data_IF_218280185980
#
_entry.id   IF_218280185980
#
_cell.length_a   1.000
_cell.length_b   1.000
_cell.length_c   1.000
_cell.angle_alpha   90.00
_cell.angle_beta   90.00
_cell.angle_gamma   90.00
#
_symmetry.space_group_name_H-M   'P 1'
#
loop_
_entity.id
_entity.type
_entity.pdbx_description
1 polymer ?
#
# COMPACT_ATOMS: atom_id res chain seq x y z
N UNK A 1 -12.41 20.12 -10.29
CA UNK A 1 -12.98 18.92 -9.92
C UNK A 1 -12.62 19.56 -8.10
N UNK A 2 -13.52 19.48 -7.40
CA UNK A 2 -13.38 20.19 -6.13
C UNK A 2 -12.38 19.24 -5.32
N UNK A 3 -12.25 20.16 -4.14
CA UNK A 3 -11.00 19.57 -3.02
C UNK A 3 -11.87 18.04 -2.97
N UNK A 4 -13.03 18.15 -2.33
CA UNK A 4 -13.77 16.57 -1.33
C UNK A 4 -13.63 15.84 -2.26
N UNK A 5 -14.07 16.02 -3.76
CA UNK A 5 -14.48 14.78 -4.45
C UNK A 5 -12.34 14.54 -5.09
N UNK A 6 -11.67 15.26 -4.54
CA UNK A 6 -10.06 14.71 -5.23
C UNK A 6 -9.61 13.63 -4.15
N UNK A 7 -9.99 14.65 -2.82
CA UNK A 7 -9.83 13.53 -1.50
C UNK A 7 -10.39 12.02 -1.48
N UNK A 8 -12.00 12.19 -1.85
CA UNK A 8 -12.56 10.75 -2.09
C UNK A 8 -11.95 10.05 -2.79
N UNK A 9 -11.98 10.41 -4.17
CA UNK A 9 -11.68 9.50 -5.18
C UNK A 9 -10.23 8.89 -5.16
N UNK A 10 -9.45 9.66 -4.31
CA UNK A 10 -7.63 9.32 -3.75
C UNK A 10 -7.55 8.44 -2.68
N UNK A 11 -8.86 8.32 -2.38
CA UNK A 11 -8.55 7.18 -0.96
C UNK A 11 -7.54 7.83 -0.02
N UNK A 12 -8.11 9.20 0.24
CA UNK A 12 -5.96 9.66 0.48
C UNK A 12 -5.94 9.08 2.28
N UNK A 13 -7.05 8.76 3.21
CA UNK A 13 -6.99 8.00 4.15
C UNK A 13 -5.45 6.95 4.59
N UNK A 14 -5.93 6.39 3.36
CA UNK A 14 -4.62 5.49 3.31
C UNK A 14 -3.36 5.66 2.71
N UNK A 15 -3.23 6.88 2.49
CA UNK A 15 -1.68 7.58 2.37
C UNK A 15 -0.65 6.96 3.27
N UNK A 16 -0.70 7.40 4.46
CA UNK A 16 0.23 7.18 5.59
C UNK A 16 0.44 5.58 5.46
N UNK A 17 -0.38 4.49 4.73
CA UNK A 17 0.60 3.24 4.46
C UNK A 17 1.80 3.48 2.84
N UNK A 18 1.63 4.18 2.39
CA UNK A 18 2.28 4.83 1.37
C UNK A 18 3.66 4.87 1.68
N UNK A 19 3.46 5.98 2.62
CA UNK A 19 4.55 6.94 3.06
C UNK A 19 5.30 6.01 3.96
N UNK A 20 4.70 4.92 4.48
CA UNK A 20 5.35 4.04 5.40
C UNK A 20 6.16 3.13 4.83
N UNK A 21 5.63 2.37 3.71
CA UNK A 21 6.49 1.59 2.93
C UNK A 21 7.64 2.43 1.87
N UNK A 22 7.35 3.63 1.67
CA UNK A 22 8.87 3.99 0.99
C UNK A 22 10.08 4.43 2.23
N UNK A 23 9.34 4.83 3.18
CA UNK A 23 10.23 4.80 4.65
C UNK A 23 10.97 3.55 4.61
N UNK A 24 10.37 2.64 5.07
CA UNK A 24 10.95 1.42 5.18
C UNK A 24 11.75 0.66 3.74
N UNK A 25 11.54 1.20 2.40
CA UNK A 25 12.33 1.11 1.33
C UNK A 25 13.27 1.71 1.62
N UNK A 26 13.59 3.06 2.08
CA UNK A 26 14.98 3.83 1.72
C UNK A 26 15.58 3.17 3.17
N UNK A 27 15.15 3.09 4.11
CA UNK A 27 15.64 2.27 5.51
C UNK A 27 16.31 0.82 4.97
N UNK A 28 15.48 0.09 4.78
CA UNK A 28 15.71 -1.44 4.04
C UNK A 28 16.82 -1.34 2.64
N UNK A 29 16.84 -0.39 2.17
CA UNK A 29 17.89 -0.26 1.35
C UNK A 29 19.56 0.26 1.40
N UNK A 30 19.44 0.13 3.35
CA UNK A 30 21.21 0.98 3.80
C UNK A 30 20.74 2.57 3.82
N UNK A 31 19.78 2.96 3.15
CA UNK A 31 19.74 4.67 2.89
C UNK A 31 19.15 5.48 3.98
N UNK A 32 19.74 6.47 4.39
CA UNK A 32 19.47 7.34 5.58
C UNK A 32 18.15 8.34 5.15
N UNK A 33 16.92 8.20 6.19
CA UNK A 33 15.65 8.81 5.63
C UNK A 33 15.66 10.53 5.47
N UNK A 34 16.72 11.22 6.06
CA UNK A 34 17.19 12.73 5.57
C UNK A 34 17.87 12.72 4.37
N UNK A 35 17.72 12.13 3.37
CA UNK A 35 18.38 11.85 1.82
C UNK A 35 17.22 13.14 1.27
N UNK A 36 18.27 14.15 0.55
CA UNK A 36 17.47 14.91 -0.40
C UNK A 36 16.17 14.32 -1.25
N UNK A 37 16.52 12.93 -1.37
CA UNK A 37 15.64 12.28 -2.27
C UNK A 37 14.41 11.90 -1.59
N UNK A 38 14.70 11.56 -0.69
CA UNK A 38 13.10 11.28 0.25
C UNK A 38 11.59 11.98 0.37
N UNK A 39 11.77 13.63 0.23
CA UNK A 39 10.48 14.37 -0.12
C UNK A 39 10.25 14.06 -1.28
N UNK A 40 11.15 14.09 -2.74
CA UNK A 40 10.72 13.55 -3.80
C UNK A 40 10.13 12.09 -4.15
N UNK A 41 9.97 11.47 -3.01
CA UNK A 41 9.95 10.00 -3.62
C UNK A 41 8.84 9.58 -2.56
N UNK A 42 8.47 10.41 -1.20
CA UNK A 42 7.16 10.31 -0.72
C UNK A 42 6.29 11.39 -1.46
N UNK A 43 6.49 12.22 -2.67
CA UNK A 43 5.50 12.54 -3.33
C UNK A 43 5.22 11.60 -4.44
N UNK A 44 6.52 11.32 -5.33
CA UNK A 44 6.23 10.06 -5.95
C UNK A 44 5.40 9.07 -5.76
N UNK A 45 5.48 8.31 -4.95
CA UNK A 45 4.66 7.25 -4.15
C UNK A 45 3.24 7.29 -3.92
N UNK A 46 3.02 8.86 -3.48
CA UNK A 46 1.59 9.11 -3.39
C UNK A 46 1.03 9.63 -4.49
N UNK A 47 1.88 10.26 -6.13
CA UNK A 47 1.33 10.32 -6.82
C UNK A 47 0.61 9.25 -7.97
N UNK A 48 2.00 8.07 -7.78
CA UNK A 48 1.34 6.70 -8.25
C UNK A 48 0.08 6.13 -7.44
N UNK A 49 0.01 6.06 -6.12
CA UNK A 49 -1.63 5.74 -5.59
C UNK A 49 -2.40 6.59 -5.69
N UNK A 50 -2.09 7.55 -5.53
CA UNK A 50 -3.70 8.75 -6.60
C UNK A 50 -3.75 8.05 -7.64
N UNK A 51 -3.00 8.41 -8.36
CA UNK A 51 -3.36 7.69 -9.82
C UNK A 51 -4.21 6.56 -10.39
N UNK A 52 -3.16 5.70 -9.37
CA UNK A 52 -4.05 4.14 -9.37
C UNK A 52 -5.35 4.87 -8.76
N UNK A 53 -5.57 5.22 -8.14
CA UNK A 53 -7.09 5.07 -6.80
C UNK A 53 -7.90 5.73 -8.36
N UNK A 54 -7.52 6.87 -8.74
CA UNK A 54 -8.32 7.78 -9.92
C UNK A 54 -9.01 6.91 -11.19
N UNK A 55 -7.58 6.43 -11.35
CA UNK A 55 -8.03 5.00 -12.49
C UNK A 55 -8.74 4.26 -11.92
N UNK A 56 -8.92 3.56 -11.20
CA UNK A 56 -9.76 2.48 -10.30
C UNK A 56 -11.32 2.72 -11.05
N UNK A 57 -11.34 4.20 -9.88
CA UNK A 57 -12.46 4.59 -9.73
C UNK A 57 -13.17 5.14 -11.64
N UNK A 58 -12.42 5.50 -12.49
CA UNK A 58 -12.94 5.62 -13.99
C UNK A 58 -12.93 4.27 -15.05
N UNK A 59 -12.40 3.45 -14.43
CA UNK A 59 -12.42 1.58 -14.95
C UNK A 59 -13.53 1.60 -14.44
N UNK A 60 -13.83 1.67 -12.77
CA UNK A 60 -15.10 0.96 -12.32
C UNK A 60 -16.22 1.88 -12.95
N UNK A 61 -16.53 2.99 -13.37
CA UNK A 61 -17.85 4.20 -13.65
C UNK A 61 -18.93 2.98 -14.14
N UNK A 62 -19.01 2.34 -14.64
CA UNK A 62 -20.36 1.21 -15.46
C UNK A 62 -20.84 0.52 -14.11
N UNK A 63 -19.73 0.28 -13.33
CA UNK A 63 -20.24 -0.60 -12.37
C UNK A 63 -20.99 0.20 -11.30
N UNK A 64 -20.39 0.86 -11.04
CA UNK A 64 -20.72 1.90 -9.51
C UNK A 64 -21.74 2.63 -10.44
N UNK A 65 -22.04 2.72 -11.64
CA UNK A 65 -23.29 3.61 -11.98
C UNK A 65 -24.35 2.97 -11.38
N UNK A 66 -24.02 0.61 -11.14
CA UNK A 66 -25.49 0.03 -10.77
C UNK A 66 -25.02 0.11 -9.29
N UNK A 67 -23.96 -0.23 -9.09
CA UNK A 67 -24.11 -0.77 -7.74
C UNK A 67 -23.84 0.92 -6.50
N UNK A 68 -23.65 1.21 -6.97
CA UNK A 68 -23.01 2.67 -5.98
C UNK A 68 -23.21 3.96 -7.11
N UNK A 69 -24.77 4.20 -6.91
CA UNK A 69 -24.75 5.14 -7.51
C UNK A 69 -24.49 6.61 -7.36
N UNK A 70 -24.12 6.29 -6.05
CA UNK A 70 -23.84 8.11 -5.66
C UNK A 70 -22.63 7.99 -5.47
N UNK A 71 -21.31 7.90 -6.37
CA UNK A 71 -19.73 7.95 -5.71
C UNK A 71 -20.11 9.25 -7.18
N UNK A 72 -18.90 9.61 -7.34
CA UNK A 72 -18.91 11.07 -7.92
C UNK A 72 -18.76 10.84 -9.87
N UNK A 73 -18.27 9.97 -10.33
CA UNK A 73 -18.54 9.75 -11.91
C UNK A 73 -19.94 9.38 -11.89
N UNK A 74 -20.83 8.67 -11.53
CA UNK A 74 -22.00 7.99 -11.89
C UNK A 74 -23.18 9.32 -11.28
N UNK A 75 -22.85 10.13 -10.10
CA UNK A 75 -23.30 11.32 -9.46
C UNK A 75 -23.10 12.49 -10.75
N UNK A 76 -22.38 12.23 -11.88
CA UNK A 76 -21.95 13.61 -12.50
C UNK A 76 -21.45 14.94 -12.33
N UNK A 77 -20.90 14.32 -10.78
CA UNK A 77 -20.09 15.34 -10.07
C UNK A 77 -18.41 15.79 -10.89
N UNK A 78 -17.88 14.84 -11.71
CA UNK A 78 -17.10 14.91 -12.58
C UNK A 78 -17.11 13.81 -13.47
N UNK A 79 -16.68 14.36 -14.90
CA UNK A 79 -16.50 13.36 -16.09
C UNK A 79 -15.58 12.32 -16.23
N UNK A 80 -15.91 10.92 -16.53
CA UNK A 80 -15.21 10.12 -16.51
C UNK A 80 -13.81 10.38 -16.74
N UNK A 81 -13.68 10.85 -18.68
CA UNK A 81 -12.32 11.30 -19.18
C UNK A 81 -11.36 12.24 -18.32
N UNK A 82 -11.96 13.19 -17.37
CA UNK A 82 -11.35 14.19 -16.90
C UNK A 82 -10.76 13.02 -15.48
N UNK A 83 -11.36 12.12 -15.02
CA UNK A 83 -10.78 11.24 -14.00
C UNK A 83 -9.30 10.16 -14.66
N UNK A 84 -9.84 9.94 -15.88
CA UNK A 84 -8.41 8.91 -16.81
C UNK A 84 -7.45 9.80 -16.90
N UNK A 85 -7.57 11.22 -17.43
CA UNK A 85 -6.71 12.55 -17.74
C UNK A 85 -5.86 12.46 -16.52
N UNK A 86 -6.60 13.09 -15.14
CA UNK A 86 -5.94 13.10 -14.06
C UNK A 86 -4.91 12.24 -13.73
N UNK A 87 -5.69 10.90 -13.57
CA UNK A 87 -4.71 9.45 -13.33
C UNK A 87 -3.85 9.59 -13.83
N UNK A 88 -3.84 9.69 -15.26
CA UNK A 88 -2.43 9.52 -16.33
C UNK A 88 -1.26 10.49 -15.71
N UNK A 89 -2.34 11.90 -15.70
CA UNK A 89 -0.98 13.00 -15.31
C UNK A 89 -0.30 12.35 -14.03
N UNK A 90 -0.98 12.01 -12.87
CA UNK A 90 -0.41 11.36 -11.81
C UNK A 90 0.64 10.18 -11.66
N UNK A 91 0.30 9.33 -12.96
CA UNK A 91 1.08 8.15 -12.91
C UNK A 91 2.41 8.88 -13.38
N UNK A 92 2.48 9.59 -14.61
CA UNK A 92 3.26 10.18 -15.18
C UNK A 92 4.32 11.47 -14.32
N UNK A 93 3.63 12.02 -13.57
CA UNK A 93 4.24 12.81 -11.98
C UNK A 93 5.02 11.67 -11.45
N UNK A 94 4.34 11.05 -11.11
CA UNK A 94 5.09 9.78 -10.25
C UNK A 94 6.76 9.55 -11.08
N UNK A 95 6.17 8.98 -12.00
CA UNK A 95 7.76 8.39 -12.85
C UNK A 95 8.61 9.33 -12.86
N UNK A 96 7.85 10.88 -13.32
CA UNK A 96 8.83 11.37 -13.24
C UNK A 96 9.74 12.30 -12.20
N UNK A 97 9.25 12.31 -11.31
CA UNK A 97 9.67 12.44 -9.49
C UNK A 97 10.57 11.50 -9.23
N UNK A 98 10.30 10.07 -9.85
CA UNK A 98 10.96 9.07 -9.35
C UNK A 98 12.72 9.35 -10.03
N UNK A 99 12.37 9.46 -11.15
CA UNK A 99 13.70 9.36 -11.91
C UNK A 99 14.44 10.38 -11.61
N UNK A 100 13.85 11.87 -11.18
CA UNK A 100 14.21 13.07 -10.43
C UNK A 100 15.09 13.13 -9.84
N UNK A 101 14.40 12.03 -8.75
CA UNK A 101 15.15 11.45 -7.19
C UNK A 101 16.14 10.59 -7.30
N UNK A 102 16.18 9.67 -8.24
CA UNK A 102 17.37 8.84 -8.68
C UNK A 102 18.16 9.49 -9.40
N UNK A 103 17.90 10.64 -9.98
CA UNK A 103 19.37 11.02 -10.75
C UNK A 103 19.81 12.67 -9.75
N UNK A 104 19.40 12.46 -8.56
CA UNK A 104 20.07 13.54 -7.65
C UNK A 104 20.57 12.69 -6.79
N UNK A 105 20.19 11.33 -6.54
CA UNK A 105 21.39 10.26 -5.57
C UNK A 105 22.50 10.13 -5.87
N UNK A 106 23.37 10.21 -5.18
CA UNK A 106 25.02 9.98 -5.12
C UNK A 106 24.91 8.41 -5.56
N UNK A 107 24.37 7.87 -5.83
CA UNK A 107 24.61 5.93 -6.36
C UNK A 107 24.81 5.67 -7.64
N UNK A 108 24.05 6.78 -8.31
CA UNK A 108 23.57 6.93 -9.66
C UNK A 108 23.65 5.60 -10.65
N UNK A 109 22.11 4.93 -9.93
CA UNK A 109 21.56 3.39 -10.25
C UNK A 109 20.69 3.30 -11.58
N UNK A 110 21.30 4.77 -12.48
CA UNK A 110 21.02 4.40 -13.87
C UNK A 110 19.45 4.50 -13.94
N UNK A 111 19.03 3.16 -15.31
CA UNK A 111 18.30 2.85 -15.66
C UNK A 111 17.34 2.87 -14.66
N UNK A 112 17.31 2.30 -13.89
CA UNK A 112 16.37 1.08 -12.74
C UNK A 112 15.29 1.42 -12.16
N UNK A 113 15.30 2.43 -11.60
CA UNK A 113 14.06 3.32 -10.82
C UNK A 113 13.37 3.45 -12.02
N UNK A 114 13.78 3.95 -13.26
CA UNK A 114 12.81 4.45 -14.58
C UNK A 114 11.61 3.16 -14.62
N UNK A 115 12.86 1.82 -14.91
CA UNK A 115 11.94 0.65 -15.43
C UNK A 115 11.39 -0.10 -14.58
N UNK A 116 11.80 0.21 -12.73
CA UNK A 116 10.91 -0.28 -12.03
C UNK A 116 9.28 0.71 -11.87
N UNK A 117 9.76 1.88 -12.00
CA UNK A 117 8.78 2.57 -12.36
C UNK A 117 7.41 2.42 -13.08
N UNK A 118 7.96 2.56 -14.69
CA UNK A 118 7.21 2.07 -15.58
C UNK A 118 6.68 0.07 -14.94
N UNK A 119 7.29 -0.57 -14.85
CA UNK A 119 6.70 -1.92 -14.29
C UNK A 119 5.30 -1.50 -13.34
N UNK A 120 5.78 -0.68 -12.28
CA UNK A 120 4.81 -0.15 -11.30
C UNK A 120 3.06 0.25 -12.12
N UNK A 121 3.41 1.32 -12.63
CA UNK A 121 2.48 1.67 -13.34
C UNK A 121 1.66 0.94 -14.04
N UNK A 122 2.55 -0.31 -14.87
CA UNK A 122 1.99 -0.59 -15.80
C UNK A 122 1.11 -2.08 -14.81
N UNK A 123 1.64 -2.63 -13.85
CA UNK A 123 0.70 -3.61 -12.39
C UNK A 123 -0.43 -2.67 -12.12
N UNK A 124 -0.22 -1.13 -12.23
CA UNK A 124 -1.72 -0.29 -11.69
C UNK A 124 -2.74 -0.45 -12.35
N UNK A 125 -1.72 -0.08 -13.74
CA UNK A 125 -3.10 -0.32 -15.28
C UNK A 125 -3.26 -1.40 -15.36
N UNK A 126 -3.01 -2.47 -14.88
CA UNK A 126 -3.54 -3.58 -15.49
C UNK A 126 -4.20 -4.68 -14.39
N UNK A 127 -4.38 -4.00 -12.79
CA UNK A 127 -5.03 -3.95 -12.31
C UNK A 127 -6.31 -3.49 -11.89
N UNK A 128 -6.35 -2.19 -12.80
CA UNK A 128 -7.45 -1.42 -12.93
C UNK A 128 -8.24 -1.59 -14.22
N UNK A 129 -7.67 -2.12 -14.93
CA UNK A 129 -8.39 -2.58 -16.11
C UNK A 129 -9.08 -3.86 -15.98
N UNK A 130 -8.27 -5.03 -15.58
CA UNK A 130 -8.98 -6.41 -15.49
C UNK A 130 -8.90 -6.94 -13.78
N UNK A 131 -9.14 -6.09 -12.62
CA UNK A 131 -8.98 -6.84 -11.66
C UNK A 131 -10.89 -7.43 -11.40
N UNK A 132 -11.54 -6.74 -11.50
CA UNK A 132 -12.94 -7.62 -11.59
C UNK A 132 -13.61 -8.74 -12.16
N UNK A 133 -13.66 -10.00 -11.51
CA UNK A 133 -13.79 -11.47 -11.73
C UNK A 133 -12.43 -11.84 -11.77
N UNK A 134 -11.17 -11.43 -11.88
CA UNK A 134 -10.10 -12.01 -12.26
C UNK A 134 -9.43 -12.58 -10.33
N UNK A 135 -9.44 -13.90 -10.58
CA UNK A 135 -9.03 -14.92 -9.38
C UNK A 135 -7.65 -14.29 -8.86
N UNK A 136 -6.73 -13.61 -9.54
CA UNK A 136 -5.46 -12.64 -9.80
C UNK A 136 -4.99 -11.34 -8.77
N UNK A 137 -6.32 -10.92 -9.21
CA UNK A 137 -6.31 -9.65 -8.67
C UNK A 137 -5.47 -9.46 -7.07
N UNK A 138 -5.92 -10.14 -5.95
CA UNK A 138 -4.98 -10.07 -5.04
C UNK A 138 -3.61 -10.03 -4.77
N UNK A 139 -2.83 -10.96 -6.17
CA UNK A 139 -1.74 -11.20 -6.19
C UNK A 139 -1.17 -9.67 -6.82
N UNK A 140 -1.91 -9.46 -7.99
CA UNK A 140 -1.52 -7.98 -8.70
C UNK A 140 -1.74 -7.00 -7.71
N UNK A 141 -2.49 -6.62 -6.74
CA UNK A 141 -2.42 -5.43 -6.37
C UNK A 141 -1.45 -5.70 -5.08
N UNK A 142 -1.08 -7.00 -4.49
CA UNK A 142 0.31 -7.06 -3.72
C UNK A 142 1.31 -6.52 -4.52
N UNK A 143 1.58 -7.25 -5.91
CA UNK A 143 2.38 -6.79 -6.58
C UNK A 143 3.06 -5.33 -6.72
N UNK A 144 1.82 -4.33 -6.62
CA UNK A 144 1.52 -2.94 -6.70
C UNK A 144 2.75 -2.25 -5.66
N UNK A 145 1.97 -3.04 -4.76
CA UNK A 145 2.89 -2.60 -3.40
C UNK A 145 4.13 -3.39 -3.15
N UNK A 146 4.79 -4.56 -3.22
CA UNK A 146 5.94 -4.30 -3.65
C UNK A 146 6.98 -4.00 -4.73
N UNK A 147 5.83 -3.25 -5.48
CA UNK A 147 7.28 -2.37 -6.49
C UNK A 147 7.08 -1.28 -6.34
N UNK A 148 6.54 -0.88 -5.23
CA UNK A 148 6.83 0.39 -4.19
C UNK A 148 8.17 0.34 -3.36
N UNK A 149 8.24 -0.83 -3.10
CA UNK A 149 9.57 -1.10 -2.35
C UNK A 149 10.75 -1.33 -3.02
N UNK A 150 10.64 -1.91 -4.31
CA UNK A 150 11.50 -2.49 -5.57
C UNK A 150 12.06 -1.12 -6.24
N UNK A 151 11.03 0.03 -6.35
CA UNK A 151 11.50 1.35 -7.20
C UNK A 151 12.18 2.13 -6.10
N UNK A 152 11.54 2.51 -5.02
CA UNK A 152 12.72 3.09 -3.93
C UNK A 152 13.80 2.65 -3.73
N UNK A 153 13.69 1.14 -3.69
CA UNK A 153 15.15 0.52 -3.46
C UNK A 153 16.44 0.98 -4.55
N UNK A 154 15.81 0.85 -6.01
CA UNK A 154 16.35 0.93 -6.87
C UNK A 154 17.61 2.32 -6.67
N UNK A 155 16.30 3.63 -6.20
CA UNK A 155 16.77 4.77 -5.83
C UNK A 155 18.41 5.48 -4.81
N UNK A 156 17.92 3.81 -4.79
CA UNK A 156 19.49 4.01 -3.31
C UNK A 156 20.71 2.60 -3.65
N UNK A 157 20.13 1.94 -4.44
CA UNK A 157 20.86 0.53 -4.51
C UNK A 157 20.82 -0.06 -6.33
N UNK A 158 21.63 -0.25 -6.76
CA UNK A 158 21.57 -0.73 -7.98
C UNK A 158 21.50 -2.72 -7.98
N UNK A 159 22.26 -3.15 -7.01
CA UNK A 159 21.78 -4.52 -6.22
C UNK A 159 20.94 -4.22 -5.09
N UNK A 160 19.64 -4.60 -5.33
CA UNK A 160 18.66 -4.50 -4.17
C UNK A 160 19.15 -5.32 -2.97
N UNK A 161 19.70 -4.95 -1.74
CA UNK A 161 19.32 -5.69 0.00
C UNK A 161 18.49 -6.26 0.03
N UNK A 162 19.02 -7.95 0.47
CA UNK A 162 18.41 -8.83 1.17
C UNK A 162 17.24 -8.47 1.62
N UNK A 163 17.36 -7.97 3.00
CA UNK A 163 15.95 -7.34 3.72
C UNK A 163 15.04 -6.11 3.37
N UNK A 164 15.83 -5.56 1.96
CA UNK A 164 14.34 -4.47 1.41
C UNK A 164 13.59 -6.36 0.16
N UNK A 165 14.44 -6.80 -0.08
CA UNK A 165 13.34 -8.32 -1.06
C UNK A 165 12.83 -9.31 0.08
N UNK A 166 13.13 -9.52 1.12
CA UNK A 166 12.37 -9.95 2.12
C UNK A 166 11.01 -9.05 2.59
N UNK A 167 11.24 -8.14 3.03
CA UNK A 167 10.18 -6.76 3.68
C UNK A 167 9.66 -6.42 2.17
N UNK A 168 9.68 -6.69 1.08
CA UNK A 168 8.75 -6.26 0.20
C UNK A 168 8.05 -7.95 -0.32
N UNK A 169 8.57 -8.93 -0.60
CA UNK A 169 7.95 -10.55 -0.61
C UNK A 169 6.77 -10.93 0.61
N UNK A 170 7.49 -10.08 1.84
CA UNK A 170 6.22 -10.26 3.29
C UNK A 170 4.92 -9.43 3.30
N UNK A 171 5.51 -8.00 2.55
CA UNK A 171 4.54 -6.80 2.26
C UNK A 171 3.01 -7.75 1.13
N UNK A 172 3.92 -8.20 0.15
CA UNK A 172 3.17 -9.18 -1.05
C UNK A 172 2.48 -9.99 -0.78
N UNK A 173 2.99 -10.88 0.47
CA UNK A 173 2.25 -12.07 0.97
C UNK A 173 1.43 -11.22 1.88
N UNK A 174 1.20 -10.19 2.61
CA UNK A 174 0.23 -10.04 3.17
C UNK A 174 -1.25 -9.05 2.65
N UNK A 175 -0.59 -8.87 1.65
CA UNK A 175 -1.24 -8.16 0.80
C UNK A 175 -2.60 -9.20 -0.16
N UNK A 176 -2.06 -10.51 -0.36
CA UNK A 176 -2.82 -11.52 -0.95
C UNK A 176 -3.65 -12.02 0.17
N UNK A 177 -3.36 -11.84 1.82
CA UNK A 177 -4.31 -12.30 2.34
C UNK A 177 -5.73 -11.11 2.64
N UNK A 178 -4.67 -9.79 3.04
CA UNK A 178 -5.91 -8.64 2.93
C UNK A 178 -6.63 -9.07 1.45
N UNK A 179 -6.29 -8.82 0.50
CA UNK A 179 -7.04 -8.30 -0.39
C UNK A 179 -8.34 -9.52 -0.77
N UNK A 180 -7.70 -10.88 -0.04
CA UNK A 180 -8.93 -11.76 -0.22
C UNK A 180 -9.63 -11.66 1.04
N UNK A 181 -9.83 -11.10 1.50
CA UNK A 181 -10.62 -10.84 2.83
C UNK A 181 -11.34 -9.67 2.36
N UNK A 182 -10.97 -8.65 1.91
CA UNK A 182 -12.14 -7.67 0.92
C UNK A 182 -12.53 -8.03 0.20
N UNK A 183 -11.93 -9.01 -0.83
CA UNK A 183 -13.61 -9.48 -1.95
C UNK A 183 -14.38 -10.36 -0.94
N UNK A 184 -13.98 -10.84 0.11
CA UNK A 184 -15.26 -11.64 0.83
C UNK A 184 -16.67 -10.34 1.16
N UNK A 185 -16.18 -9.12 1.42
CA UNK A 185 -17.04 -8.07 1.74
C UNK A 185 -18.05 -8.31 0.82
N UNK A 186 -17.89 -8.57 -0.44
CA UNK A 186 -19.39 -8.64 -1.54
C UNK A 186 -19.79 -10.33 -1.70
N UNK A 187 -19.25 -10.77 -1.14
CA UNK A 187 -19.45 -12.06 -1.75
C UNK A 187 -20.00 -13.23 -0.80
N UNK A 188 -20.72 -12.51 0.70
CA UNK A 188 -21.53 -12.93 1.42
C UNK A 188 -21.44 -14.95 2.22
N UNK A 189 -20.00 -15.13 1.35
CA UNK A 189 -19.64 -16.74 1.57
C UNK A 189 -18.40 -16.87 1.76
N UNK A 190 -17.45 -17.14 2.33
CA UNK A 190 -16.09 -17.45 2.63
C UNK A 190 -15.93 -19.17 2.32
N UNK A 191 -15.46 -18.92 0.60
CA UNK A 191 -15.43 -20.51 -0.07
C UNK A 191 -14.06 -21.09 0.39
N UNK A 192 -13.05 -20.37 0.73
CA UNK A 192 -11.41 -21.01 0.98
C UNK A 192 -10.59 -19.97 2.03
N UNK A 193 -10.62 -20.40 3.16
CA UNK A 193 -9.29 -20.03 4.15
C UNK A 193 -7.76 -19.92 4.23
N UNK A 194 -7.52 -20.38 3.28
CA UNK A 194 -6.15 -21.00 3.03
C UNK A 194 -5.20 -19.50 2.01
N UNK A 195 -5.68 -18.07 1.74
CA UNK A 195 -5.07 -16.95 1.28
C UNK A 195 -4.88 -16.16 2.51
N UNK A 196 -5.81 -16.66 3.63
CA UNK A 196 -4.87 -16.16 5.02
C UNK A 196 -3.77 -16.72 5.61
N UNK A 197 -3.13 -18.13 5.50
CA UNK A 197 -2.08 -18.38 5.42
C UNK A 197 -1.10 -17.49 5.04
N UNK A 198 -1.26 -16.25 4.15
CA UNK A 198 0.01 -15.80 3.80
C UNK A 198 0.16 -14.79 4.61
N UNK A 199 -1.08 -14.28 5.52
CA UNK A 199 -0.50 -13.37 6.61
C UNK A 199 0.46 -13.85 8.03
N UNK A 200 0.71 -15.22 7.60
CA UNK A 200 1.38 -15.96 8.83
C UNK A 200 2.75 -15.44 8.45
N UNK A 201 3.49 -15.72 7.01
CA UNK A 201 4.75 -14.89 6.80
C UNK A 201 5.31 -13.82 8.05
N UNK A 202 4.41 -13.01 7.24
CA UNK A 202 4.64 -11.67 8.16
C UNK A 202 5.20 -11.97 9.50
N UNK A 203 4.28 -12.79 10.13
CA UNK A 203 3.71 -12.48 11.89
C UNK A 203 4.91 -13.91 11.91
N UNK A 204 5.15 -14.85 11.23
CA UNK A 204 6.60 -15.85 11.69
C UNK A 204 8.09 -14.98 11.70
N UNK A 205 8.14 -14.36 10.76
CA UNK A 205 9.05 -13.29 10.10
C UNK A 205 9.26 -12.44 11.53
N UNK A 206 8.21 -11.64 11.58
CA UNK A 206 8.56 -10.48 12.94
C UNK A 206 8.94 -11.29 14.04
N UNK A 207 8.61 -12.51 14.25
CA UNK A 207 8.59 -12.98 15.65
C UNK A 207 9.91 -13.05 15.81
N UNK A 208 10.60 -13.87 14.42
CA UNK A 208 12.19 -13.76 14.64
C UNK A 208 13.20 -13.06 15.00
N UNK A 209 12.81 -11.61 14.18
CA UNK A 209 13.34 -10.18 14.56
C UNK A 209 13.32 -9.93 16.06
N UNK A 210 12.00 -10.42 16.41
CA UNK A 210 11.56 -9.77 17.70
C UNK A 210 12.51 -10.38 18.79
N UNK A 211 13.01 -11.67 19.05
CA UNK A 211 14.08 -12.03 19.74
C UNK A 211 14.89 -11.20 19.93
N UNK A 212 16.10 -10.51 18.53
CA UNK A 212 16.87 -9.79 18.69
C UNK A 212 16.67 -8.92 19.53
N UNK A 213 15.74 -7.68 19.81
CA UNK A 213 15.44 -6.88 20.43
C UNK A 213 14.11 -6.42 20.41
N UNK A 214 14.62 -5.64 22.29
CA UNK A 214 13.00 -5.71 22.97
C UNK A 214 12.38 -4.50 21.78
N UNK A 215 12.86 -3.31 21.80
CA UNK A 215 11.75 -2.39 20.76
C UNK A 215 11.24 -3.38 19.50
N UNK A 216 11.85 -4.21 18.55
CA UNK A 216 11.06 -4.90 17.63
C UNK A 216 9.72 -5.49 18.20
N UNK A 217 10.38 -5.99 19.67
CA UNK A 217 9.19 -7.47 20.19
C UNK A 217 7.88 -6.36 20.60
N UNK A 218 8.09 -5.51 20.74
CA UNK A 218 6.95 -4.32 21.65
C UNK A 218 6.21 -3.86 19.62
N UNK A 219 6.61 -3.51 18.64
CA UNK A 219 6.07 -3.70 17.41
C UNK A 219 5.26 -4.29 16.97
N UNK A 220 5.99 -5.78 17.12
CA UNK A 220 5.73 -7.38 16.86
C UNK A 220 4.34 -7.38 17.64
N UNK A 221 3.84 -7.47 18.72
CA UNK A 221 2.86 -7.94 19.52
C UNK A 221 1.69 -6.69 19.07
N UNK A 222 1.95 -5.13 18.93
CA UNK A 222 0.81 -4.80 17.99
C UNK A 222 0.34 -5.13 17.25
N UNK A 223 1.26 -5.23 16.50
CA UNK A 223 0.93 -5.62 14.89
C UNK A 223 0.18 -7.43 14.84
N UNK A 224 0.44 -8.46 15.83
CA UNK A 224 0.05 -9.64 16.11
C UNK A 224 -1.37 -9.26 16.98
N UNK A 225 -1.47 -8.44 17.72
CA UNK A 225 -2.64 -8.27 17.98
C UNK A 225 -4.02 -6.93 16.86
N UNK A 226 -3.14 -6.92 16.27
CA UNK A 226 -3.86 -6.04 14.95
C UNK A 226 -4.41 -7.51 13.98
N UNK A 227 -3.90 -7.52 14.16
CA UNK A 227 -4.39 -9.61 12.89
C UNK A 227 -5.20 -10.09 13.62
N UNK A 228 -4.92 -10.43 14.66
CA UNK A 228 -5.76 -11.50 15.59
C UNK A 228 -6.82 -10.42 15.73
N UNK A 229 -7.32 -9.07 16.43
CA UNK A 229 -8.35 -8.56 15.93
C UNK A 229 -8.79 -8.76 14.76
N UNK A 230 -8.48 -8.39 13.47
CA UNK A 230 -9.07 -8.14 12.12
C UNK A 230 -9.58 -9.69 11.78
N UNK A 231 -8.66 -10.68 12.54
CA UNK A 231 -9.33 -12.30 12.00
C UNK A 231 -10.37 -12.66 12.57
N UNK A 232 -10.29 -12.27 14.40
CA UNK A 232 -11.92 -12.03 15.09
C UNK A 232 -13.01 -11.96 14.68
N UNK A 233 -12.80 -10.52 13.58
CA UNK A 233 -14.15 -10.00 13.16
C UNK A 233 -14.52 -10.99 11.85
N UNK A 234 -13.18 -11.02 11.07
CA UNK A 234 -13.63 -11.74 9.97
C UNK A 234 -14.64 -13.51 10.35
N UNK A 235 -14.12 -13.83 11.95
CA UNK A 235 -15.22 -14.72 12.23
C UNK A 235 -16.08 -14.99 12.47
N UNK A 236 -16.30 -13.36 13.43
CA UNK A 236 -17.44 -13.06 13.77
C UNK A 236 -18.90 -13.18 13.37
N UNK A 237 -18.32 -12.43 11.75
CA UNK A 237 -19.09 -11.66 10.31
C UNK A 237 -20.49 -11.11 11.24
N UNK A 238 -20.31 -10.18 12.09
CA UNK A 238 -21.37 -9.26 11.99
C UNK A 238 -21.67 -7.80 11.03
N UNK A 239 -22.89 -7.30 10.77
CA UNK A 239 -22.59 -6.63 10.10
C UNK A 239 -21.88 -5.63 10.30
N UNK A 240 -20.90 -4.71 9.69
CA UNK A 240 -19.91 -3.74 9.53
C UNK A 240 -18.21 -4.65 10.15
N UNK A 241 -18.62 -6.01 10.41
CA UNK A 241 -17.09 -6.83 11.08
C UNK A 241 -15.86 -6.82 9.60
N UNK A 242 -16.32 -7.36 8.36
CA UNK A 242 -15.38 -7.35 7.37
C UNK A 242 -14.88 -6.27 6.85
N UNK A 243 -15.89 -4.86 6.79
CA UNK A 243 -14.86 -3.63 6.38
C UNK A 243 -13.87 -2.91 7.62
N UNK A 244 -14.32 -3.25 9.17
CA UNK A 244 -13.41 -3.03 9.97
C UNK A 244 -12.32 -3.51 10.01
N UNK A 245 -12.36 -5.25 9.42
CA UNK A 245 -11.15 -5.85 9.35
C UNK A 245 -10.18 -5.34 8.37
N UNK A 246 -10.84 -5.02 7.21
CA UNK A 246 -10.60 -4.84 6.06
C UNK A 246 -9.35 -3.58 6.48
N UNK A 247 -9.97 -2.76 7.22
CA UNK A 247 -9.33 -0.97 7.27
C UNK A 247 -8.44 -1.72 8.32
N UNK A 248 -8.24 -2.44 9.21
CA UNK A 248 -7.35 -2.79 10.35
C UNK A 248 -6.30 -3.42 9.90
N UNK A 249 -6.55 -4.15 8.70
CA UNK A 249 -4.97 -5.02 7.87
C UNK A 249 -4.63 -3.83 6.93
N UNK A 250 -5.21 -2.75 6.56
CA UNK A 250 -4.78 -2.02 5.33
C UNK A 250 -3.95 -0.74 6.39
N UNK A 251 -3.99 -0.47 7.87
CA UNK A 251 -3.38 0.14 8.21
C UNK A 251 -2.27 -0.65 8.79
N UNK A 252 -2.52 -2.02 9.41
CA UNK A 252 -1.51 -2.94 9.76
C UNK A 252 -0.08 -3.11 8.77
N UNK A 253 -0.13 -2.92 7.34
CA UNK A 253 0.96 -2.69 6.13
C UNK A 253 1.58 -1.89 7.18
N UNK A 254 1.48 -0.17 7.76
CA UNK A 254 2.65 0.44 8.69
C UNK A 254 3.21 -0.39 9.89
N UNK A 255 2.45 -1.25 10.35
CA UNK A 255 3.38 -2.11 11.16
C UNK A 255 4.13 -2.93 11.34
N UNK A 256 3.97 -3.46 9.92
CA UNK A 256 4.48 -4.38 9.80
C UNK A 256 5.91 -3.48 8.56
N UNK A 257 6.25 -2.41 7.98
CA UNK A 257 6.96 -2.00 7.98
C UNK A 257 8.21 -1.12 9.48
N UNK A 258 6.62 -1.10 10.30
CA UNK A 258 8.00 -0.61 11.32
C UNK A 258 8.10 -1.82 12.46
N UNK A 259 8.23 -3.07 12.08
CA UNK A 259 9.00 -4.00 12.36
C UNK A 259 10.30 -4.39 11.93
N UNK A 260 10.17 -3.99 10.53
CA UNK A 260 11.36 -4.15 9.43
C UNK A 260 11.87 -3.37 9.73
N UNK A 261 11.50 -1.75 9.47
CA UNK A 261 12.63 -0.66 10.53
C UNK A 261 13.12 -1.16 11.56
N UNK A 262 12.81 -1.26 12.68
CA UNK A 262 13.37 -1.54 13.64
C UNK A 262 14.09 -3.06 13.69
N UNK A 263 13.91 -3.84 12.81
CA UNK A 263 14.58 -5.21 12.64
C UNK A 263 15.95 -5.06 12.38
N UNK A 264 16.38 -3.62 11.20
CA UNK A 264 17.65 -3.16 10.93
C UNK A 264 18.46 -2.29 11.74
N UNK A 265 17.49 -2.38 12.92
CA UNK A 265 18.55 -1.29 13.89
C UNK A 265 18.03 0.40 13.86
N UNK A 266 16.58 0.60 13.84
CA UNK A 266 16.32 1.92 13.68
C UNK A 266 15.03 2.24 14.34
N UNK A 267 14.79 1.48 15.33
CA UNK A 267 13.60 1.37 16.45
C UNK A 267 13.14 3.09 16.28
N UNK A 268 13.68 3.84 16.81
CA UNK A 268 13.16 5.55 16.76
C UNK A 268 12.57 5.58 15.17
N UNK A 269 12.82 5.36 14.21
CA UNK A 269 12.51 5.34 12.85
C UNK A 269 11.12 5.01 12.71
N UNK A 270 10.70 3.59 13.26
CA UNK A 270 9.75 2.56 13.52
C UNK A 270 8.41 3.24 13.88
N UNK A 271 8.76 4.15 15.02
CA UNK A 271 7.48 4.87 15.34
C UNK A 271 7.03 5.75 14.25
N UNK A 272 7.25 6.25 13.21
CA UNK A 272 6.60 7.13 12.28
C UNK A 272 5.92 5.89 11.65
N UNK A 273 6.34 4.61 11.33
CA UNK A 273 5.14 3.37 10.95
C UNK A 273 3.99 3.19 11.72
N UNK A 274 4.00 3.26 13.45
CA UNK A 274 3.42 3.49 13.81
C UNK A 274 2.25 4.29 14.11
N UNK A 275 3.09 5.44 14.00
CA UNK A 275 1.88 6.75 13.48
C UNK A 275 1.36 6.89 12.51
N UNK A 276 1.68 6.41 11.10
CA UNK A 276 1.40 5.69 9.95
C UNK A 276 0.15 4.87 10.49
N UNK A 277 -0.16 3.66 10.77
CA UNK A 277 -0.87 2.72 11.69
C UNK A 277 -1.88 3.75 12.18
N UNK A 278 -1.93 4.47 13.27
CA UNK A 278 -2.67 5.47 14.37
C UNK A 278 -3.47 6.32 13.23
N UNK A 279 -2.62 6.78 12.21
CA UNK A 279 -3.11 8.03 11.09
C UNK A 279 -4.36 7.47 10.10
N UNK A 280 -3.63 6.29 9.38
CA UNK A 280 -4.94 5.58 8.92
C UNK A 280 -6.06 5.46 9.34
N UNK A 281 -6.04 4.67 10.67
CA UNK A 281 -7.27 4.33 11.10
C UNK A 281 -8.09 6.44 11.83
N UNK A 282 -7.51 6.94 12.08
CA UNK A 282 -8.05 8.08 12.40
C UNK A 282 -8.66 8.51 10.98
N UNK A 283 -7.89 9.14 9.93
CA UNK A 283 -8.27 9.39 8.10
C UNK A 283 -9.78 8.25 7.69
N UNK A 284 -9.54 6.97 8.22
CA UNK A 284 -10.32 6.44 7.29
C UNK A 284 -11.75 6.97 8.53
N UNK A 285 -11.73 7.08 9.78
CA UNK A 285 -13.03 7.83 10.37
C UNK A 285 -13.98 8.89 9.75
N UNK A 286 -12.92 9.69 8.66
CA UNK A 286 -13.24 10.96 8.00
C UNK A 286 -13.65 10.82 6.48
N UNK A 287 -12.61 10.09 6.19
CA UNK A 287 -12.87 9.53 4.82
C UNK A 287 -12.39 8.12 4.43
N UNK A 288 -13.94 7.46 3.51
CA UNK A 288 -13.52 5.90 3.60
C UNK A 288 -12.27 5.81 2.60
N UNK A 289 -11.66 5.08 3.20
CA UNK A 289 -10.29 4.33 2.35
C UNK A 289 -10.66 2.92 1.77
N UNK A 290 -11.96 2.13 1.83
CA UNK A 290 -12.69 0.98 1.28
C UNK A 290 -13.85 1.37 0.44
#
# INVERSE_FOLDING_TARGET
>A
MSLLVALKLGRVSNLPTVWTNTVAAIVLAGAGVTSAATPALLVSMTLFYLGGMYLNDAFDADIDARERPERPIPAGDIARSSVFCAGFVLLAGGLALLCLAAYQSPEHTGVWPGVSGVILAGAIMFYNWHHKGNVLSPVVMGLCRLLIYVSVGFCFAVVLPLPLLIGAILLFSYLIGLTYVAKQENLGEVKNLWPLLFLAAPVIYGGVLSSEAWPTFAYWAIFVVAIVAALWLVRRRQPGDIPRAVVTLIAGMSLLDAILISGVGEPGLALVAVLGFALTLGLQRVVSGT
#
